data_IF_060412115270
#
_entry.id   IF_060412115270
#
_cell.length_a   1.000
_cell.length_b   1.000
_cell.length_c   1.000
_cell.angle_alpha   90.00
_cell.angle_beta   90.00
_cell.angle_gamma   90.00
#
_symmetry.space_group_name_H-M   'P 1'
#
loop_
_entity.id
_entity.type
_entity.pdbx_description
1 polymer ?
#
# COMPACT_ATOMS: atom_id res chain seq x y z
N UNK A 1 -47.73 54.83 23.29
CA UNK A 1 -46.43 53.89 23.31
C UNK A 1 -45.88 52.49 22.75
N UNK A 2 -45.63 53.01 21.50
CA UNK A 2 -45.79 51.42 20.61
C UNK A 2 -44.16 50.66 20.54
N UNK A 3 -44.76 49.61 21.33
CA UNK A 3 -43.28 48.85 21.83
C UNK A 3 -42.91 47.98 20.29
N UNK A 4 -42.08 48.56 19.25
CA UNK A 4 -40.84 48.06 18.55
C UNK A 4 -40.11 46.11 18.99
N UNK A 5 -40.78 45.53 18.80
CA UNK A 5 -40.13 43.75 19.28
C UNK A 5 -39.30 43.82 18.40
N UNK A 6 -38.16 43.56 18.13
CA UNK A 6 -37.13 42.88 17.19
C UNK A 6 -36.83 41.48 17.23
N UNK A 7 -37.67 41.17 16.12
CA UNK A 7 -37.67 39.41 15.86
C UNK A 7 -36.00 39.34 15.49
N UNK A 8 -35.23 38.46 16.34
CA UNK A 8 -33.69 38.27 16.08
C UNK A 8 -33.96 36.93 14.97
N UNK A 9 -33.66 37.17 14.19
CA UNK A 9 -33.61 35.50 12.62
C UNK A 9 -32.03 35.16 13.22
N UNK A 10 -32.05 33.90 13.71
CA UNK A 10 -30.95 33.05 13.55
C UNK A 10 -30.59 32.23 12.57
N UNK A 11 -30.02 32.18 11.40
CA UNK A 11 -29.72 31.59 10.73
C UNK A 11 -28.38 30.73 10.82
N UNK A 12 -28.89 29.11 11.43
CA UNK A 12 -28.04 28.07 11.88
C UNK A 12 -26.92 27.58 10.46
N UNK A 13 -25.78 27.91 10.51
CA UNK A 13 -25.72 27.16 8.85
C UNK A 13 -24.71 25.93 9.37
N UNK A 14 -25.19 24.37 9.45
CA UNK A 14 -24.61 23.22 9.45
C UNK A 14 -23.79 23.32 8.13
N UNK A 15 -22.18 23.44 8.67
CA UNK A 15 -21.33 22.50 7.97
C UNK A 15 -21.17 21.04 8.07
N UNK A 16 -21.34 20.22 8.16
CA UNK A 16 -21.25 18.53 7.96
C UNK A 16 -20.08 18.54 7.06
N UNK A 17 -18.88 18.51 7.27
CA UNK A 17 -18.28 18.07 6.18
C UNK A 17 -18.03 16.94 6.58
N UNK A 18 -18.38 15.46 6.17
CA UNK A 18 -17.69 14.13 5.90
C UNK A 18 -16.57 14.22 5.23
N UNK A 19 -15.69 14.35 5.90
CA UNK A 19 -14.20 14.48 5.25
C UNK A 19 -14.00 12.47 5.20
N UNK A 20 -14.55 12.43 4.09
CA UNK A 20 -14.12 11.09 3.41
C UNK A 20 -12.86 11.20 3.02
N UNK A 21 -11.77 10.63 4.27
CA UNK A 21 -10.78 9.90 3.77
C UNK A 21 -10.57 8.82 3.02
N UNK A 22 -10.05 9.40 1.77
CA UNK A 22 -10.19 7.16 0.88
C UNK A 22 -8.58 7.01 1.52
N UNK A 23 -8.67 6.07 2.48
CA UNK A 23 -7.65 5.47 2.73
C UNK A 23 -7.60 4.00 1.71
N UNK A 24 -6.16 3.65 1.76
CA UNK A 24 -5.66 2.87 0.71
C UNK A 24 -5.53 1.54 1.83
N UNK A 25 -6.09 0.51 1.57
CA UNK A 25 -6.43 -0.76 1.97
C UNK A 25 -5.38 -1.51 0.99
N UNK A 26 -5.52 -2.70 2.32
CA UNK A 26 -4.51 -4.40 1.51
C UNK A 26 -5.39 -5.50 1.88
N UNK A 27 -4.94 -6.03 0.66
CA UNK A 27 -5.66 -7.81 0.50
C UNK A 27 -4.79 -8.14 -0.03
N UNK A 28 -4.82 -9.66 0.36
CA UNK A 28 -3.46 -10.70 -0.37
C UNK A 28 -3.13 -11.95 0.95
N UNK A 29 -1.63 -12.25 0.53
CA UNK A 29 -1.05 -13.25 1.45
C UNK A 29 0.25 -13.63 0.46
N UNK A 30 0.97 -13.70 1.93
CA UNK A 30 2.22 -14.43 1.69
C UNK A 30 2.17 -16.30 1.21
N UNK A 31 2.80 -16.58 0.10
CA UNK A 31 2.45 -17.82 -0.59
C UNK A 31 3.90 -18.72 0.37
N UNK A 32 2.80 -20.01 1.23
CA UNK A 32 3.94 -21.16 2.32
C UNK A 32 5.15 -21.63 1.49
N UNK A 33 5.29 -21.29 0.73
CA UNK A 33 6.56 -22.15 -0.16
C UNK A 33 7.66 -21.01 -0.08
N UNK A 34 7.63 -19.81 0.08
CA UNK A 34 8.77 -19.08 0.06
C UNK A 34 9.88 -19.34 0.85
N UNK A 35 9.16 -20.43 1.87
CA UNK A 35 10.52 -20.54 3.02
C UNK A 35 11.37 -21.63 1.90
N UNK A 36 10.79 -22.76 1.31
CA UNK A 36 11.62 -23.18 0.01
C UNK A 36 12.56 -22.83 -0.76
N UNK A 37 11.89 -21.90 -1.40
CA UNK A 37 12.30 -20.71 -2.50
C UNK A 37 13.18 -19.27 -2.01
N UNK A 38 13.28 -19.56 -0.76
CA UNK A 38 14.41 -18.18 -0.33
C UNK A 38 15.24 -17.97 -0.94
N UNK A 39 16.12 -19.33 -1.57
CA UNK A 39 17.49 -18.95 -2.56
C UNK A 39 17.42 -18.05 -3.62
N UNK A 40 15.96 -18.37 -4.20
CA UNK A 40 15.75 -18.14 -5.50
C UNK A 40 15.68 -16.14 -5.57
N UNK A 41 15.52 -15.70 -4.39
CA UNK A 41 15.05 -14.03 -3.96
C UNK A 41 17.02 -13.51 -4.26
N UNK A 42 17.13 -12.95 -5.53
CA UNK A 42 18.96 -12.19 -5.35
C UNK A 42 18.43 -11.04 -4.82
N UNK A 43 19.84 -11.31 -4.07
CA UNK A 43 19.55 -10.47 -2.39
C UNK A 43 20.21 -9.46 -2.95
N UNK A 44 20.74 -8.52 -3.98
CA UNK A 44 21.30 -7.71 -4.68
C UNK A 44 19.69 -6.85 -4.86
N UNK A 45 19.25 -7.22 -5.68
CA UNK A 45 17.72 -7.03 -6.77
C UNK A 45 16.99 -7.04 -5.70
N UNK A 46 16.67 -7.77 -4.86
CA UNK A 46 14.87 -8.46 -4.59
C UNK A 46 14.21 -9.13 -6.02
N UNK A 47 15.07 -9.45 -6.73
CA UNK A 47 13.98 -10.58 -7.99
C UNK A 47 13.93 -11.33 -7.52
N UNK A 48 12.91 -12.18 -8.19
CA UNK A 48 12.40 -13.84 -8.04
C UNK A 48 11.39 -14.24 -9.27
N UNK A 49 12.18 -15.45 -9.65
CA UNK A 49 11.03 -15.89 -10.85
C UNK A 49 9.77 -16.49 -9.87
N UNK A 50 9.42 -16.70 -8.50
CA UNK A 50 8.99 -17.23 -7.72
C UNK A 50 7.83 -16.13 -7.24
N UNK A 51 6.51 -16.61 -6.83
CA UNK A 51 5.59 -15.18 -6.06
C UNK A 51 5.63 -15.69 -5.04
N UNK A 52 6.18 -15.07 -3.98
CA UNK A 52 6.13 -15.08 -2.34
C UNK A 52 5.15 -14.55 -1.70
N UNK A 53 4.81 -13.08 -2.34
CA UNK A 53 3.61 -12.37 -2.05
C UNK A 53 2.75 -11.70 -3.34
N UNK A 54 1.56 -11.93 -2.79
CA UNK A 54 0.50 -10.79 -3.96
C UNK A 54 -0.16 -9.90 -3.00
N UNK A 55 -0.22 -8.61 -3.34
CA UNK A 55 -1.22 -7.98 -2.56
C UNK A 55 -1.68 -7.04 -3.37
N UNK A 56 -2.75 -6.86 -3.23
CA UNK A 56 -3.63 -5.78 -3.80
C UNK A 56 -3.79 -4.42 -2.91
N UNK A 57 -3.16 -3.31 -3.22
CA UNK A 57 -3.46 -1.95 -2.80
C UNK A 57 -5.45 -1.87 -3.70
N UNK A 58 -5.68 -1.31 -2.37
CA UNK A 58 -7.16 -0.69 -2.79
C UNK A 58 -7.61 0.16 -2.17
N UNK A 59 -8.90 1.46 -2.67
CA UNK A 59 -9.38 1.74 -2.08
C UNK A 59 -11.28 1.91 -2.22
N UNK A 60 -12.44 2.65 -1.61
CA UNK A 60 -13.19 2.85 -1.89
C UNK A 60 -13.44 3.72 -2.27
N UNK A 61 -12.71 4.82 -2.40
CA UNK A 61 -12.68 6.09 -3.54
C UNK A 61 -11.77 6.07 -3.95
N UNK A 62 -11.70 6.79 -5.44
CA UNK A 62 -9.90 7.30 -6.00
C UNK A 62 -10.44 8.66 -7.10
N UNK A 63 -9.04 9.43 -6.98
CA UNK A 63 -8.20 9.05 -6.88
C UNK A 63 -7.34 8.77 -5.35
N UNK A 64 -6.43 7.91 -4.75
CA UNK A 64 -5.61 8.22 -3.42
C UNK A 64 -3.96 8.34 -3.89
N UNK A 65 -3.51 8.91 -2.22
CA UNK A 65 -2.21 8.90 -2.65
C UNK A 65 -2.10 7.58 -1.88
N UNK A 66 -0.98 6.94 -2.27
CA UNK A 66 -0.37 5.50 -1.50
C UNK A 66 1.30 5.44 -1.13
N UNK A 67 2.01 4.66 -0.29
CA UNK A 67 3.40 4.61 -0.33
C UNK A 67 3.32 3.25 -0.20
N UNK A 68 4.20 2.02 -0.36
CA UNK A 68 4.32 0.55 -0.68
C UNK A 68 5.65 0.69 0.20
N UNK A 69 5.73 -0.16 1.15
CA UNK A 69 7.35 -0.76 1.70
C UNK A 69 6.90 -2.14 2.06
N UNK A 70 8.10 -2.78 1.59
CA UNK A 70 8.29 -4.17 1.76
C UNK A 70 9.55 -4.24 2.24
N UNK A 71 9.57 -5.24 3.36
CA UNK A 71 10.62 -5.87 4.12
C UNK A 71 10.94 -7.23 4.41
N UNK A 72 12.23 -7.82 3.59
CA UNK A 72 12.12 -9.33 4.38
C UNK A 72 13.67 -9.82 4.78
N UNK A 73 12.94 -10.13 6.47
CA UNK A 73 14.40 -10.41 7.25
C UNK A 73 14.11 -11.75 7.52
N UNK A 74 15.43 -12.34 8.13
CA UNK A 74 15.37 -13.72 8.52
C UNK A 74 16.06 -14.15 9.36
N UNK A 75 15.99 -14.85 10.31
CA UNK A 75 16.52 -15.48 11.71
C UNK A 75 16.73 -16.91 11.55
N UNK A 76 17.62 -17.39 11.32
CA UNK A 76 18.10 -18.56 10.91
C UNK A 76 19.88 -19.09 11.67
N UNK A 77 19.61 -20.02 12.90
CA UNK A 77 20.83 -19.75 13.53
C UNK A 77 21.42 -21.35 12.78
N UNK A 78 20.40 -21.77 11.98
CA UNK A 78 20.98 -22.85 11.20
C UNK A 78 21.99 -22.27 9.66
N UNK A 79 21.63 -21.30 9.20
CA UNK A 79 22.50 -20.52 8.28
C UNK A 79 23.45 -19.79 8.73
N UNK A 80 23.75 -19.53 10.26
CA UNK A 80 24.79 -18.63 11.12
C UNK A 80 24.18 -17.04 11.12
N UNK A 81 22.79 -16.80 10.75
CA UNK A 81 22.31 -15.60 11.26
C UNK A 81 21.47 -15.59 12.65
N UNK A 82 22.06 -15.18 13.63
CA UNK A 82 21.51 -15.45 15.03
C UNK A 82 21.05 -14.47 15.40
N UNK A 83 20.85 -13.07 14.32
CA UNK A 83 19.84 -12.30 14.79
C UNK A 83 18.90 -11.87 13.54
N UNK A 84 17.90 -11.37 13.87
CA UNK A 84 16.95 -10.80 12.91
C UNK A 84 17.90 -9.81 11.78
N UNK A 85 17.82 -10.47 10.27
CA UNK A 85 18.63 -9.84 9.19
C UNK A 85 17.91 -9.41 8.37
N UNK A 86 17.82 -8.01 8.31
CA UNK A 86 16.97 -7.40 6.58
C UNK A 86 17.92 -8.33 5.19
N UNK A 87 17.27 -9.29 4.29
CA UNK A 87 17.52 -9.81 2.87
C UNK A 87 17.59 -8.50 2.25
N UNK A 88 16.30 -7.99 2.00
CA UNK A 88 15.64 -6.90 1.02
C UNK A 88 14.80 -5.96 1.82
N UNK A 89 14.87 -4.43 1.39
CA UNK A 89 14.20 -3.37 1.97
C UNK A 89 13.80 -2.61 1.06
N UNK A 90 12.52 -2.19 0.07
CA UNK A 90 12.38 -2.14 -0.82
C UNK A 90 11.21 -0.44 -0.47
N UNK A 91 11.38 0.52 -0.89
CA UNK A 91 10.12 1.51 -0.65
C UNK A 91 9.86 2.29 -1.70
N UNK A 92 8.64 2.47 -2.01
CA UNK A 92 8.41 3.46 -3.00
C UNK A 92 8.11 4.70 -2.38
N UNK A 93 8.22 6.06 -3.61
CA UNK A 93 7.84 7.60 -3.45
C UNK A 93 6.04 7.12 -3.21
N UNK A 94 5.52 8.03 -2.65
CA UNK A 94 4.57 8.42 -2.59
C UNK A 94 3.94 8.50 -4.18
N UNK A 95 2.66 7.75 -4.53
CA UNK A 95 2.17 7.50 -6.01
C UNK A 95 0.56 7.72 -5.82
N UNK A 96 0.06 7.89 -7.05
CA UNK A 96 -1.19 8.53 -7.13
C UNK A 96 -1.84 7.24 -7.47
N UNK A 97 -3.05 6.51 -7.05
CA UNK A 97 -3.77 5.56 -7.44
C UNK A 97 -4.89 6.09 -8.14
N UNK A 98 -4.98 5.68 -9.54
CA UNK A 98 -6.72 6.12 -9.88
C UNK A 98 -7.80 4.68 -10.22
N UNK A 99 -6.91 3.60 -9.52
CA UNK A 99 -7.22 1.91 -9.85
C UNK A 99 -6.40 1.34 -9.37
N UNK A 100 -6.57 -0.18 -8.46
CA UNK A 100 -6.27 -0.68 -7.59
C UNK A 100 -4.93 -1.33 -8.11
N UNK A 101 -4.20 -1.42 -7.55
CA UNK A 101 -2.49 -1.69 -7.83
C UNK A 101 -1.45 -3.38 -6.96
N UNK A 102 -1.64 -4.13 -7.97
CA UNK A 102 -1.16 -5.14 -7.56
C UNK A 102 0.55 -5.19 -7.28
N UNK A 103 0.98 -5.37 -5.94
CA UNK A 103 1.82 -5.42 -5.42
C UNK A 103 2.23 -7.45 -5.79
N UNK A 104 3.18 -7.50 -6.65
CA UNK A 104 4.09 -8.81 -6.39
C UNK A 104 5.47 -8.86 -6.80
N UNK A 105 5.87 -9.69 -5.77
CA UNK A 105 7.38 -9.57 -5.42
C UNK A 105 8.50 -10.08 -7.06
N UNK A 106 7.74 -10.64 -7.87
CA UNK A 106 8.08 -10.50 -9.45
C UNK A 106 8.51 -9.07 -10.08
N UNK A 107 7.49 -8.32 -9.61
CA UNK A 107 7.66 -6.85 -10.51
C UNK A 107 7.75 -5.43 -9.04
N UNK A 108 8.06 -6.11 -8.21
CA UNK A 108 8.24 -5.60 -6.97
C UNK A 108 9.55 -5.40 -6.65
N UNK A 109 10.65 -4.91 -7.23
CA UNK A 109 12.01 -5.12 -7.43
C UNK A 109 12.55 -3.93 -6.87
N UNK A 110 13.81 -3.68 -6.34
CA UNK A 110 14.49 -2.06 -6.66
C UNK A 110 15.17 -1.62 -7.82
N UNK A 111 14.75 -2.39 -9.11
CA UNK A 111 14.62 -1.67 -10.52
C UNK A 111 13.63 -1.22 -10.67
N UNK A 112 12.26 -1.42 -9.95
CA UNK A 112 11.06 -1.31 -10.62
C UNK A 112 10.87 0.06 -10.48
N UNK A 113 10.72 0.96 -11.51
CA UNK A 113 10.20 2.44 -11.58
C UNK A 113 8.95 2.74 -11.76
N UNK A 114 7.62 1.34 -11.92
CA UNK A 114 6.53 1.87 -12.20
C UNK A 114 5.77 0.33 -11.76
N UNK A 115 4.50 0.97 -11.20
CA UNK A 115 3.31 -0.21 -10.21
C UNK A 115 2.48 -0.31 -11.83
N UNK A 116 1.90 -1.59 -11.74
CA UNK A 116 1.25 -1.96 -12.85
C UNK A 116 -0.93 -1.93 -12.12
N UNK A 117 -1.16 -1.00 -12.77
CA UNK A 117 -2.63 -0.74 -12.02
C UNK A 117 -3.34 -1.97 -12.68
N UNK A 118 -4.64 -2.38 -12.35
CA UNK A 118 -5.73 -2.95 -12.58
C UNK A 118 -7.01 -2.33 -13.52
N UNK A 119 -6.66 -1.59 -13.50
CA UNK A 119 -7.72 -0.63 -14.43
C UNK A 119 -7.35 -0.09 -15.93
N UNK A 120 -6.31 -0.80 -16.63
CA UNK A 120 -6.10 -0.75 -17.64
C UNK A 120 -4.81 -2.07 -17.84
N UNK A 121 -5.18 -3.64 -17.67
CA UNK A 121 -4.39 -4.59 -17.74
C UNK A 121 -3.68 -4.69 -19.30
N UNK A 122 -2.40 -4.72 -19.01
CA UNK A 122 -1.44 -4.92 -20.63
C UNK A 122 -2.09 -6.53 -20.91
N UNK A 123 -2.87 -6.35 -22.40
CA UNK A 123 -3.40 -7.59 -23.16
C UNK A 123 -2.11 -8.60 -23.34
#
# INVERSE_FOLDING_TARGET
MVKNTYKNFLISFFFSATVLSAQAKLDGQFYEYATYYMSNIDVQTGESNVPFFRFRIYSNSYPIYAKAWFRASVLSPSLGINSWTTLVAIETNAFQMKADVVLDNRNFTSNTTSLIDEGNPPN
#
